data_IF_786892408572
#
_entry.id   IF_786892408572
#
_cell.length_a   1.000
_cell.length_b   1.000
_cell.length_c   1.000
_cell.angle_alpha   90.00
_cell.angle_beta   90.00
_cell.angle_gamma   90.00
#
_symmetry.space_group_name_H-M   'P 1'
#
loop_
_entity.id
_entity.type
_entity.pdbx_description
1 polymer ?
#
# COMPACT_ATOMS: atom_id res chain seq x y z
N UNK A 1 0.38 10.43 -5.65
CA UNK A 1 -0.76 9.67 -6.59
C UNK A 1 -1.92 10.39 -7.64
N UNK A 2 -2.58 10.86 -6.95
CA UNK A 2 -3.57 12.00 -7.24
C UNK A 2 -2.98 12.83 -8.70
N UNK A 3 -1.81 13.05 -9.32
CA UNK A 3 -1.24 13.28 -10.28
C UNK A 3 -1.32 12.96 -11.27
N UNK A 4 -0.60 11.11 -10.74
CA UNK A 4 0.04 10.94 -11.84
C UNK A 4 -1.10 9.29 -12.02
N UNK A 5 -1.79 9.20 -10.87
CA UNK A 5 -2.91 8.20 -10.81
C UNK A 5 -4.09 8.52 -10.45
N UNK A 6 -5.15 9.64 -11.14
CA UNK A 6 -6.02 9.84 -10.43
C UNK A 6 -7.39 9.57 -10.50
N UNK A 7 -7.62 8.28 -11.11
CA UNK A 7 -8.66 7.41 -11.01
C UNK A 7 -8.25 6.02 -10.00
N UNK A 8 -7.34 5.74 -9.67
CA UNK A 8 -7.27 5.06 -8.63
C UNK A 8 -7.07 5.76 -7.08
N UNK A 9 -6.58 6.81 -7.39
CA UNK A 9 -6.23 7.92 -6.54
C UNK A 9 -7.49 8.10 -5.70
N UNK A 10 -8.98 8.39 -6.66
CA UNK A 10 -10.30 8.54 -5.94
C UNK A 10 -11.03 7.47 -6.05
N UNK A 11 -10.92 5.99 -6.46
CA UNK A 11 -11.31 4.71 -6.30
C UNK A 11 -11.18 4.44 -4.47
N UNK A 12 -9.24 4.50 -4.56
CA UNK A 12 -9.07 4.56 -2.93
C UNK A 12 -9.80 5.74 -1.70
N UNK A 13 -9.82 6.73 -1.87
CA UNK A 13 -10.41 7.77 -1.53
C UNK A 13 -11.96 7.31 -1.16
N UNK A 14 -12.67 7.09 -2.09
CA UNK A 14 -14.00 6.46 -1.89
C UNK A 14 -14.13 5.34 -0.73
N UNK A 15 -13.42 4.22 -0.52
CA UNK A 15 -12.88 3.79 0.64
C UNK A 15 -12.88 4.18 2.37
N UNK A 16 -11.81 5.43 2.04
CA UNK A 16 -11.56 5.70 3.20
C UNK A 16 -12.64 6.69 3.66
N UNK A 17 -13.37 7.49 2.97
CA UNK A 17 -14.37 8.41 2.80
C UNK A 17 -15.59 8.02 3.82
N UNK A 18 -15.51 6.29 3.70
CA UNK A 18 -16.85 5.83 4.33
C UNK A 18 -16.29 4.82 5.70
N UNK A 19 -15.50 4.96 6.13
CA UNK A 19 -14.66 4.15 6.68
C UNK A 19 -16.27 4.36 8.41
N UNK A 20 -16.08 3.28 8.71
CA UNK A 20 -17.12 3.32 10.51
C UNK A 20 -16.70 3.84 11.26
N UNK A 21 -17.67 4.57 11.64
CA UNK A 21 -17.05 5.39 13.06
C UNK A 21 -16.79 6.94 12.44
N UNK A 22 -16.79 7.06 11.45
CA UNK A 22 -16.15 8.66 10.97
C UNK A 22 -14.70 8.48 11.17
N UNK A 23 -13.93 7.28 11.07
CA UNK A 23 -12.82 7.29 11.54
C UNK A 23 -12.26 7.95 10.26
N UNK A 24 -10.76 9.16 10.05
CA UNK A 24 -10.26 9.29 9.26
C UNK A 24 -9.20 8.48 9.26
N UNK A 25 -8.48 8.01 8.14
CA UNK A 25 -6.90 7.59 7.64
C UNK A 25 -6.05 7.93 7.86
N UNK A 26 -5.16 7.70 8.80
CA UNK A 26 -3.74 8.25 9.02
C UNK A 26 -3.04 8.09 7.89
N UNK A 27 -3.47 7.51 6.59
CA UNK A 27 -2.47 7.53 5.75
C UNK A 27 -3.37 7.63 4.50
N UNK A 28 -4.49 8.32 4.09
CA UNK A 28 -5.22 8.93 3.06
C UNK A 28 -4.32 8.79 1.74
N UNK A 29 -4.64 8.79 0.81
CA UNK A 29 -6.22 7.77 0.59
C UNK A 29 -6.13 6.22 0.97
N UNK A 30 -5.12 5.91 1.67
CA UNK A 30 -4.95 4.35 2.16
C UNK A 30 -5.89 4.21 3.75
N UNK A 31 -6.52 2.77 2.97
CA UNK A 31 -7.00 2.67 4.12
C UNK A 31 -6.47 2.39 5.46
N UNK A 32 -5.25 2.00 5.60
CA UNK A 32 -4.05 1.95 6.84
C UNK A 32 -2.69 1.38 6.47
N UNK A 33 -1.73 1.35 7.03
CA UNK A 33 -0.31 1.33 7.31
C UNK A 33 -0.02 -0.15 7.61
N UNK A 34 1.13 -0.90 7.68
CA UNK A 34 1.70 -1.49 7.83
C UNK A 34 3.27 -1.55 8.51
N UNK A 35 4.05 -1.64 9.95
CA UNK A 35 5.43 -1.25 9.97
C UNK A 35 5.74 -2.87 9.93
N UNK A 36 6.72 -3.28 8.69
CA UNK A 36 7.55 -4.02 8.53
C UNK A 36 8.93 -4.07 9.26
N UNK A 37 9.48 -4.37 10.60
CA UNK A 37 10.30 -4.25 11.32
C UNK A 37 11.57 -5.29 11.17
N UNK A 38 11.01 -6.38 10.05
CA UNK A 38 12.00 -7.12 9.26
C UNK A 38 11.24 -7.38 8.33
N UNK A 39 11.34 -6.87 6.87
CA UNK A 39 10.79 -6.68 5.82
C UNK A 39 11.72 -8.37 4.92
N UNK A 40 11.56 -9.48 5.33
CA UNK A 40 12.22 -10.53 5.13
C UNK A 40 11.07 -11.66 5.04
N UNK A 41 10.47 -11.02 3.82
CA UNK A 41 8.76 -12.29 3.67
C UNK A 41 9.21 -12.90 2.45
N UNK A 42 7.97 -14.16 2.69
CA UNK A 42 8.23 -14.86 1.48
C UNK A 42 7.91 -14.16 0.41
N UNK A 43 7.56 -14.56 -0.79
CA UNK A 43 7.01 -14.12 -2.08
C UNK A 43 4.98 -14.08 -1.70
N UNK A 44 4.71 -13.71 -1.34
CA UNK A 44 3.37 -12.71 -1.64
C UNK A 44 2.86 -11.91 -2.56
N UNK A 45 1.43 -12.39 -2.54
CA UNK A 45 0.39 -11.23 -2.72
C UNK A 45 -0.48 -10.64 -1.64
N UNK A 46 -0.55 -9.26 -1.49
CA UNK A 46 -1.29 -8.78 -0.84
C UNK A 46 -3.32 -8.83 -1.27
N UNK A 47 -3.44 -10.16 -1.28
CA UNK A 47 -4.67 -10.55 -1.15
C UNK A 47 -6.28 -9.53 -0.89
N UNK A 48 -5.33 -8.66 0.21
CA UNK A 48 -6.57 -8.02 0.72
C UNK A 48 -6.78 -6.93 0.28
N UNK A 49 -5.46 -6.01 -0.71
CA UNK A 49 -5.26 -4.98 -1.22
C UNK A 49 -6.89 -4.67 -2.52
N UNK A 50 -7.01 -3.56 -2.48
CA UNK A 50 -8.10 -3.52 -3.10
C UNK A 50 -7.03 -3.18 -4.62
N UNK A 51 -6.17 -2.66 -5.09
CA UNK A 51 -5.45 -2.09 -5.81
C UNK A 51 -3.93 -1.90 -6.34
N UNK A 52 -3.65 -0.65 -4.96
CA UNK A 52 -2.60 -0.17 -5.20
C UNK A 52 -2.09 -0.30 -3.06
N UNK A 53 -0.71 -0.95 -3.47
CA UNK A 53 -0.28 -0.06 -1.78
C UNK A 53 1.28 0.48 -1.92
N UNK A 54 1.78 1.13 -0.96
CA UNK A 54 2.60 1.71 -1.06
C UNK A 54 3.54 1.44 -0.40
N UNK A 55 4.84 1.14 -1.07
CA UNK A 55 6.11 0.33 0.18
C UNK A 55 6.96 1.95 0.39
N UNK A 56 6.74 2.07 1.36
CA UNK A 56 8.96 3.12 1.96
C UNK A 56 9.46 2.67 2.67
N UNK A 57 10.82 2.51 1.98
CA UNK A 57 11.83 2.28 3.17
C UNK A 57 12.55 3.56 3.99
N UNK A 58 12.47 2.82 5.51
CA UNK A 58 12.77 4.02 6.58
C UNK A 58 14.40 3.78 6.95
N UNK A 59 15.36 4.85 6.15
CA UNK A 59 16.45 4.91 6.94
C UNK A 59 17.20 4.46 5.98
N UNK A 60 19.02 4.57 5.90
CA UNK A 60 20.01 3.69 5.21
C UNK A 60 20.44 2.82 5.08
N UNK A 61 19.85 1.96 4.03
CA UNK A 61 20.61 0.44 3.83
C UNK A 61 20.65 -0.10 2.69
N UNK A 62 21.90 -1.21 2.65
CA UNK A 62 22.24 -1.59 1.63
C UNK A 62 21.30 -2.87 1.66
N UNK A 63 20.83 -3.50 0.11
CA UNK A 63 20.20 -4.37 -0.13
C UNK A 63 18.44 -4.21 0.17
N UNK A 64 17.93 -5.66 0.54
CA UNK A 64 16.56 -5.12 0.60
C UNK A 64 15.51 -4.67 -0.34
N UNK A 65 15.94 -5.02 -1.22
CA UNK A 65 15.20 -4.31 -2.72
C UNK A 65 13.60 -4.96 -2.71
N UNK A 66 12.60 -3.97 -3.33
CA UNK A 66 11.41 -4.73 -3.31
C UNK A 66 11.50 -5.66 -4.71
N UNK A 67 11.25 -7.00 -4.17
CA UNK A 67 11.73 -7.48 -5.33
C UNK A 67 10.19 -8.16 -5.51
N UNK A 68 9.65 -7.45 -7.26
CA UNK A 68 8.67 -8.07 -8.04
C UNK A 68 8.63 -9.23 -8.52
N UNK A 69 8.07 -9.96 -8.54
CA UNK A 69 8.16 -11.48 -9.69
C UNK A 69 6.51 -11.53 -10.08
N UNK A 70 6.70 -11.39 -11.25
CA UNK A 70 5.45 -11.97 -11.98
C UNK A 70 4.79 -13.03 -12.25
N UNK A 71 3.63 -13.67 -11.64
CA UNK A 71 3.41 -15.24 -11.56
C UNK A 71 3.51 -14.99 -13.25
N UNK A 72 3.96 -15.97 -13.95
CA UNK A 72 3.69 -16.03 -15.12
C UNK A 72 2.12 -17.03 -15.65
N UNK A 73 1.90 -16.96 -16.59
CA UNK A 73 0.57 -17.43 -17.00
C UNK A 73 0.22 -18.67 -16.61
#
# INVERSE_FOLDING_TARGET
LKEYLPEDYDELSMFVEHLPLDASSPCYPFGGYVVNVRSCTWAHRDSGDKKLCLVIPFGDYSGGELCLYETGL
#
